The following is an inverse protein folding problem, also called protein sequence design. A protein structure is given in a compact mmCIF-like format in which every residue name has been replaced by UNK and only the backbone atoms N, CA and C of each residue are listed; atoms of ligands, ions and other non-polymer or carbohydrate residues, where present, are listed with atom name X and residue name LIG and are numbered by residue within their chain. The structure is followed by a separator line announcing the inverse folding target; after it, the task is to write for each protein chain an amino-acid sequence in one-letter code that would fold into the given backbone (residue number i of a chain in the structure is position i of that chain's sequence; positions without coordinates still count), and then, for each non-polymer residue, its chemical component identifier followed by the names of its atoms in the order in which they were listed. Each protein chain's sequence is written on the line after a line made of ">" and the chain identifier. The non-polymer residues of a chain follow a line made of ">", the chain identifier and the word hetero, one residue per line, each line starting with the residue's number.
data_IF_279567687111
#
_entry.id   IF_279567687111
#
_cell.length_a   1.000
_cell.length_b   1.000
_cell.length_c   1.000
_cell.angle_alpha   90.00
_cell.angle_beta   90.00
_cell.angle_gamma   90.00
#
_symmetry.space_group_name_H-M   'P 1'
#
loop_
_entity.id
_entity.type
_entity.pdbx_description
1 polymer ?
#
# COMPACT_ATOMS: atom_id res chain seq x y z
N UNK A 1 -10.65 25.22 -10.17
CA UNK A 1 -10.32 24.06 -10.98
C UNK A 1 -11.18 24.22 -12.32
N UNK A 2 -10.80 24.46 -13.36
CA UNK A 2 -11.68 24.88 -14.47
C UNK A 2 -12.25 23.50 -15.21
N UNK A 3 -11.89 22.35 -15.58
CA UNK A 3 -12.29 21.11 -16.31
C UNK A 3 -12.16 20.12 -15.87
N UNK A 4 -13.16 18.79 -15.77
CA UNK A 4 -12.53 17.67 -15.20
C UNK A 4 -13.01 16.35 -16.73
N UNK A 5 -11.76 16.10 -16.73
CA UNK A 5 -11.79 14.76 -17.49
C UNK A 5 -11.59 13.38 -16.68
N UNK A 6 -13.63 12.69 -17.21
CA UNK A 6 -13.02 10.95 -16.97
C UNK A 6 -12.76 10.36 -17.90
N UNK A 7 -11.75 9.93 -18.02
CA UNK A 7 -11.33 8.46 -18.92
C UNK A 7 -11.62 7.09 -18.22
N UNK A 8 -12.30 6.16 -19.12
CA UNK A 8 -11.78 5.16 -18.96
C UNK A 8 -10.87 4.17 -20.16
N UNK A 9 -10.63 3.34 -19.17
CA UNK A 9 -9.33 2.30 -20.26
C UNK A 9 -9.53 0.80 -20.03
N UNK A 10 -10.52 -0.15 -20.70
CA UNK A 10 -11.00 -1.37 -20.85
C UNK A 10 -9.33 -2.30 -21.27
N UNK A 11 -9.06 -3.46 -20.34
CA UNK A 11 -8.10 -3.88 -20.82
C UNK A 11 -8.07 -5.01 -21.08
N UNK A 12 -7.97 -5.80 -21.81
CA UNK A 12 -7.48 -7.44 -21.96
C UNK A 12 -6.27 -8.35 -22.06
N UNK A 13 -5.81 -9.29 -21.21
CA UNK A 13 -4.52 -9.75 -21.37
C UNK A 13 -4.77 -11.11 -21.45
N UNK A 14 -4.12 -12.27 -22.82
CA UNK A 14 -4.10 -13.49 -22.27
C UNK A 14 -2.62 -13.86 -22.37
N UNK A 15 -3.10 -14.52 -20.91
CA UNK A 15 -1.21 -15.08 -20.74
C UNK A 15 -1.40 -16.85 -21.12
N UNK A 16 -0.63 -17.66 -21.93
CA UNK A 16 -0.66 -18.49 -22.12
C UNK A 16 1.00 -19.23 -22.03
N UNK A 17 1.46 -20.28 -21.05
CA UNK A 17 2.79 -20.39 -20.78
C UNK A 17 2.74 -22.09 -20.75
N UNK A 18 3.17 -22.49 -21.54
CA UNK A 18 3.52 -23.98 -22.00
C UNK A 18 4.64 -24.82 -21.28
N UNK A 19 4.19 -25.79 -20.29
CA UNK A 19 5.55 -26.35 -20.07
C UNK A 19 5.48 -27.70 -19.65
N UNK A 20 6.17 -28.49 -20.40
CA UNK A 20 6.40 -29.65 -20.64
C UNK A 20 6.25 -30.63 -19.52
N UNK A 21 5.61 -31.58 -20.01
CA UNK A 21 5.86 -33.08 -18.51
C UNK A 21 6.53 -33.20 -17.81
N UNK A 22 7.86 -33.09 -18.93
CA UNK A 22 9.15 -33.70 -18.75
C UNK A 22 9.92 -32.45 -18.20
N UNK A 23 9.81 -30.95 -18.14
CA UNK A 23 10.50 -30.08 -17.34
C UNK A 23 10.85 -30.38 -15.88
N UNK A 24 11.63 -30.63 -15.22
CA UNK A 24 11.92 -31.05 -13.83
C UNK A 24 12.87 -29.19 -13.73
N UNK A 25 11.31 -28.80 -12.76
CA UNK A 25 12.60 -27.81 -12.16
C UNK A 25 13.12 -27.65 -11.09
N UNK A 26 13.27 -28.65 -10.23
CA UNK A 26 13.30 -28.93 -9.18
C UNK A 26 15.06 -29.08 -8.82
N UNK A 27 15.49 -28.85 -9.43
CA UNK A 27 17.23 -28.07 -9.55
C UNK A 27 17.45 -26.85 -9.89
N UNK A 28 16.34 -26.18 -9.68
CA UNK A 28 16.97 -24.59 -10.02
C UNK A 28 16.51 -23.53 -8.56
N UNK A 29 17.31 -22.88 -8.70
CA UNK A 29 18.42 -22.13 -7.53
C UNK A 29 16.43 -21.60 -6.72
N UNK A 30 16.27 -21.70 -5.52
CA UNK A 30 15.27 -21.46 -4.76
C UNK A 30 14.88 -19.89 -4.91
N UNK A 31 15.85 -18.96 -5.54
CA UNK A 31 15.34 -17.69 -5.92
C UNK A 31 15.03 -17.66 -7.32
N UNK A 32 14.72 -18.66 -8.11
CA UNK A 32 13.67 -18.69 -9.45
C UNK A 32 12.09 -19.24 -9.41
N UNK A 33 11.08 -18.51 -9.21
CA UNK A 33 9.96 -19.03 -9.24
C UNK A 33 10.05 -19.69 -10.09
N UNK A 34 8.98 -21.01 -9.62
CA UNK A 34 8.70 -22.31 -10.62
C UNK A 34 7.42 -21.97 -11.36
N UNK A 35 7.55 -21.67 -12.71
CA UNK A 35 6.36 -21.52 -13.40
C UNK A 35 5.25 -22.57 -14.20
N UNK A 36 4.38 -22.62 -13.74
CA UNK A 36 3.37 -23.93 -14.10
C UNK A 36 2.73 -23.65 -15.48
N UNK A 37 2.29 -24.51 -16.10
CA UNK A 37 1.39 -24.36 -17.00
C UNK A 37 0.68 -22.82 -16.86
N UNK A 38 0.26 -21.99 -17.54
CA UNK A 38 -0.83 -20.90 -17.51
C UNK A 38 -2.01 -20.90 -19.20
N UNK A 39 -2.92 -21.07 -18.89
CA UNK A 39 -3.34 -20.57 -19.62
C UNK A 39 -5.07 -19.74 -18.95
N UNK A 40 -4.46 -18.06 -19.35
CA UNK A 40 -5.68 -17.51 -18.54
C UNK A 40 -5.92 -15.94 -19.51
N UNK A 41 -6.78 -15.83 -19.10
CA UNK A 41 -7.62 -14.47 -19.19
C UNK A 41 -7.63 -13.19 -18.47
N UNK A 42 -7.07 -12.38 -18.53
CA UNK A 42 -7.15 -11.01 -17.40
C UNK A 42 -7.82 -10.09 -18.25
N UNK A 43 -8.96 -9.03 -17.15
CA UNK A 43 -9.47 -7.97 -17.89
C UNK A 43 -9.45 -7.13 -16.77
N UNK A 44 -9.19 -5.91 -16.83
CA UNK A 44 -9.29 -4.85 -16.25
C UNK A 44 -9.92 -3.53 -16.62
N UNK A 45 -10.45 -2.67 -15.76
CA UNK A 45 -11.39 -1.59 -15.94
C UNK A 45 -10.55 -0.88 -15.09
N UNK A 46 -9.56 0.40 -16.18
CA UNK A 46 -9.08 1.67 -14.97
C UNK A 46 -10.13 2.84 -15.46
N UNK A 47 -10.69 3.50 -14.67
CA UNK A 47 -11.30 4.57 -14.52
C UNK A 47 -9.86 6.11 -13.78
N UNK A 48 -10.42 6.59 -14.40
CA UNK A 48 -9.30 7.89 -14.06
C UNK A 48 -10.34 9.18 -14.31
N UNK A 49 -10.16 10.25 -13.24
CA UNK A 49 -10.64 11.28 -13.14
C UNK A 49 -9.37 12.48 -13.08
N UNK A 50 -9.26 13.35 -14.52
CA UNK A 50 -8.39 14.32 -14.42
C UNK A 50 -8.65 16.01 -14.46
N UNK A 51 -8.69 16.44 -13.60
CA UNK A 51 -8.25 17.68 -13.39
C UNK A 51 -7.33 19.10 -13.50
N UNK A 52 -8.24 19.81 -14.74
CA UNK A 52 -7.23 20.98 -15.48
C UNK A 52 -7.68 22.17 -14.55
N UNK A 53 -6.28 22.70 -13.95
CA UNK A 53 -6.49 24.18 -13.20
C UNK A 53 -5.76 24.66 -13.73
N UNK A 54 -5.62 26.34 -13.78
CA UNK A 54 -4.95 27.58 -13.91
C UNK A 54 -4.30 27.72 -12.62
N UNK A 55 -3.06 28.40 -12.67
CA UNK A 55 -2.71 29.05 -11.42
C UNK A 55 -2.97 30.41 -11.85
N UNK A 56 -2.57 31.22 -11.24
CA UNK A 56 -2.40 32.48 -11.05
C UNK A 56 -1.52 33.54 -11.77
N UNK A 57 -0.64 32.67 -11.96
CA UNK A 57 0.35 32.80 -13.23
C UNK A 57 0.01 32.72 -14.80
N UNK A 58 -1.14 32.12 -14.55
CA UNK A 58 -1.88 31.73 -16.19
C UNK A 58 -1.45 30.42 -16.42
N UNK A 59 -0.66 29.26 -15.47
CA UNK A 59 -0.08 28.19 -16.16
C UNK A 59 -0.89 27.29 -16.05
N UNK A 60 -1.12 26.00 -16.87
CA UNK A 60 -1.83 25.22 -16.61
C UNK A 60 -1.16 23.85 -16.09
N UNK A 61 -2.33 23.35 -15.43
CA UNK A 61 -1.93 22.21 -14.41
C UNK A 61 -2.51 20.81 -14.63
N UNK A 62 -2.19 19.89 -15.15
CA UNK A 62 -3.37 18.60 -14.79
C UNK A 62 -2.71 18.16 -13.50
N UNK A 63 -3.95 17.19 -12.24
CA UNK A 63 -3.85 16.72 -11.42
C UNK A 63 -4.51 15.42 -11.54
N UNK A 64 -4.13 14.04 -11.88
CA UNK A 64 -5.13 12.94 -11.60
C UNK A 64 -5.53 12.86 -9.86
N UNK A 65 -7.00 13.19 -9.91
CA UNK A 65 -7.53 13.26 -8.92
C UNK A 65 -8.10 11.51 -8.05
N UNK A 66 -8.51 10.71 -9.39
CA UNK A 66 -8.91 9.13 -8.96
C UNK A 66 -8.06 8.91 -9.92
N UNK A 67 -7.97 7.39 -9.40
CA UNK A 67 -8.09 6.32 -10.17
C UNK A 67 -8.04 5.12 -9.94
N UNK A 68 -9.53 4.34 -10.34
CA UNK A 68 -9.60 3.26 -9.80
C UNK A 68 -9.53 2.02 -10.66
N UNK A 69 -9.13 1.27 -10.67
CA UNK A 69 -8.83 0.02 -11.38
C UNK A 69 -9.43 -1.33 -10.50
N UNK A 70 -10.23 -2.08 -11.39
CA UNK A 70 -10.88 -3.47 -10.99
C UNK A 70 -9.96 -4.27 -12.13
N UNK A 71 -9.50 -5.89 -11.89
CA UNK A 71 -8.93 -6.45 -12.52
C UNK A 71 -9.24 -7.89 -12.41
N UNK A 72 -9.64 -8.47 -12.47
CA UNK A 72 -9.49 -10.20 -12.66
C UNK A 72 -9.01 -10.98 -13.54
N UNK A 73 -8.69 -12.18 -13.14
CA UNK A 73 -8.87 -13.20 -13.83
C UNK A 73 -8.66 -14.80 -14.13
N UNK A 74 -9.47 -15.01 -15.20
CA UNK A 74 -10.07 -16.40 -15.35
C UNK A 74 -9.03 -17.31 -15.97
N UNK A 75 -8.68 -18.42 -15.18
CA UNK A 75 -8.39 -20.08 -15.60
C UNK A 75 -8.74 -20.27 -16.52
N UNK A 76 -8.83 -20.53 -17.78
CA UNK A 76 -9.67 -21.37 -18.77
C UNK A 76 -8.78 -22.72 -18.88
N UNK A 77 -8.09 -23.05 -17.94
CA UNK A 77 -6.97 -24.86 -17.49
C UNK A 77 -8.36 -25.21 -16.25
N UNK A 78 -7.97 -24.40 -15.09
CA UNK A 78 -9.03 -24.47 -13.92
C UNK A 78 -10.36 -24.52 -14.28
N UNK A 79 -11.26 -23.87 -15.65
CA UNK A 79 -12.22 -24.31 -16.05
C UNK A 79 -12.67 -25.42 -16.34
N UNK A 80 -11.97 -26.26 -17.27
CA UNK A 80 -11.90 -27.68 -17.64
C UNK A 80 -11.09 -28.76 -17.09
N UNK A 81 -10.71 -28.28 -15.95
CA UNK A 81 -9.45 -29.39 -14.93
C UNK A 81 -10.82 -30.53 -14.53
N UNK A 82 -10.44 -31.92 -14.25
CA UNK A 82 -11.14 -32.61 -13.98
C UNK A 82 -10.97 -32.59 -12.34
N UNK A 83 -12.90 -33.11 -11.73
CA UNK A 83 -12.72 -32.68 -10.64
C UNK A 83 -13.55 -34.51 -9.48
N UNK A 84 -13.11 -35.01 -9.23
CA UNK A 84 -13.34 -36.02 -8.34
C UNK A 84 -14.61 -36.01 -7.79
N UNK A 85 -15.03 -34.85 -7.01
CA UNK A 85 -16.64 -34.48 -6.94
C UNK A 85 -15.80 -34.86 -5.48
N UNK A 86 -14.96 -35.35 -4.44
CA UNK A 86 -15.14 -35.40 -3.17
C UNK A 86 -14.04 -33.98 -2.77
N UNK A 87 -15.18 -33.54 -1.21
CA UNK A 87 -14.43 -32.85 -0.28
C UNK A 87 -14.46 -31.67 -0.91
N UNK A 88 -13.76 -30.57 -0.66
CA UNK A 88 -12.45 -29.53 -1.30
C UNK A 88 -12.38 -29.01 -3.02
N UNK A 89 -12.74 -30.44 -3.56
CA UNK A 89 -12.50 -30.48 -5.27
C UNK A 89 -13.23 -30.11 -5.89
N UNK A 90 -13.19 -28.94 -5.95
CA UNK A 90 -14.27 -28.21 -6.77
C UNK A 90 -13.34 -26.76 -7.66
N UNK A 91 -14.28 -26.68 -8.86
CA UNK A 91 -13.50 -25.46 -9.75
C UNK A 91 -13.67 -24.22 -9.29
N UNK A 92 -12.13 -23.67 -9.44
CA UNK A 92 -12.08 -22.17 -8.84
C UNK A 92 -11.74 -21.30 -9.94
N UNK A 93 -12.43 -20.97 -11.36
CA UNK A 93 -11.52 -20.60 -12.41
C UNK A 93 -11.22 -19.22 -12.49
N UNK A 94 -12.21 -18.69 -11.06
CA UNK A 94 -12.22 -16.84 -11.07
C UNK A 94 -11.23 -16.51 -9.95
N UNK A 95 -9.90 -15.60 -10.35
CA UNK A 95 -8.95 -15.56 -9.17
C UNK A 95 -10.06 -14.31 -8.47
N UNK A 96 -9.15 -13.79 -7.32
CA UNK A 96 -9.38 -13.09 -6.71
C UNK A 96 -9.67 -11.75 -7.70
N UNK A 97 -10.79 -10.45 -6.81
CA UNK A 97 -10.58 -9.88 -7.58
C UNK A 97 -10.08 -8.46 -7.19
N UNK A 98 -8.75 -8.05 -7.98
CA UNK A 98 -8.02 -6.54 -7.48
C UNK A 98 -9.08 -5.28 -7.25
N UNK A 99 -9.00 -4.33 -6.41
CA UNK A 99 -9.81 -2.77 -5.77
C UNK A 99 -8.51 -2.30 -5.91
N UNK A 100 -8.10 -1.49 -6.91
CA UNK A 100 -6.90 0.06 -6.80
C UNK A 100 -7.84 0.91 -6.24
N UNK A 101 -7.22 1.74 -5.74
CA UNK A 101 -7.78 3.14 -5.66
C UNK A 101 -6.75 4.06 -5.42
N UNK A 102 -6.47 5.17 -5.94
CA UNK A 102 -5.78 6.22 -5.73
C UNK A 102 -6.53 7.55 -5.76
N UNK A 103 -6.65 8.26 -5.12
CA UNK A 103 -7.49 9.54 -4.22
C UNK A 103 -6.15 10.45 -4.24
N UNK A 104 -6.40 11.62 -4.78
CA UNK A 104 -5.52 12.88 -4.68
C UNK A 104 -6.05 14.33 -5.00
N UNK A 105 -7.73 14.63 -4.30
CA UNK A 105 -8.47 15.50 -4.96
C UNK A 105 -7.57 17.12 -4.63
N UNK A 106 -6.82 16.93 -4.04
CA UNK A 106 -6.16 18.35 -3.42
C UNK A 106 -4.25 17.83 -3.27
N UNK A 107 -3.21 18.85 -3.40
CA UNK A 107 -1.96 18.34 -3.48
C UNK A 107 -1.72 17.68 -1.93
N UNK A 108 -2.34 18.31 -1.11
CA UNK A 108 -2.15 18.45 0.05
C UNK A 108 -2.83 16.86 0.78
N UNK A 109 -2.88 15.76 0.06
CA UNK A 109 -4.09 15.20 0.94
C UNK A 109 -3.98 13.89 -0.12
N UNK A 110 -3.36 12.42 0.03
CA UNK A 110 -3.00 11.62 -0.53
C UNK A 110 -4.06 10.18 0.17
N UNK A 111 -4.52 9.47 -0.47
CA UNK A 111 -5.46 8.17 0.01
C UNK A 111 -4.83 6.77 -0.99
N UNK A 112 -4.27 5.68 -0.46
CA UNK A 112 -4.24 4.88 -1.86
C UNK A 112 -4.73 3.69 -0.94
N UNK A 113 -5.42 3.06 -1.83
CA UNK A 113 -6.14 1.69 -1.09
C UNK A 113 -5.39 0.33 -2.06
N UNK A 114 -5.32 -0.80 -1.81
CA UNK A 114 -5.08 -2.02 -2.74
C UNK A 114 -5.58 -3.05 -1.88
N UNK A 115 -6.70 -3.81 -2.31
CA UNK A 115 -7.65 -4.58 -1.73
C UNK A 115 -7.47 -5.93 -2.63
N UNK A 116 -7.88 -7.24 -2.48
CA UNK A 116 -8.08 -8.35 -2.97
C UNK A 116 -9.43 -8.76 -2.42
N UNK A 117 -10.48 -9.34 -2.89
CA UNK A 117 -11.73 -9.49 -2.78
C UNK A 117 -11.55 -11.29 -3.42
N UNK A 118 -11.90 -12.29 -2.46
CA UNK A 118 -12.26 -13.50 -3.00
C UNK A 118 -13.37 -13.79 -3.32
N UNK A 119 -13.69 -14.07 -4.53
CA UNK A 119 -14.90 -14.37 -5.13
C UNK A 119 -15.28 -15.57 -4.95
N UNK A 120 -14.43 -16.58 -4.54
CA UNK A 120 -14.68 -18.06 -4.04
C UNK A 120 -14.92 -18.10 -2.52
N UNK A 121 -14.45 -17.29 -1.97
CA UNK A 121 -14.84 -17.45 -0.29
C UNK A 121 -15.89 -16.32 0.19
N UNK A 122 -16.29 -15.35 -0.49
CA UNK A 122 -17.17 -14.45 -0.72
C UNK A 122 -16.17 -13.08 0.80
N UNK A 123 -15.16 -12.85 0.53
CA UNK A 123 -14.38 -12.30 1.60
C UNK A 123 -12.95 -11.19 1.29
N UNK A 124 -12.51 -10.11 1.82
CA UNK A 124 -11.33 -9.37 1.76
C UNK A 124 -10.62 -10.35 1.91
N UNK A 125 -9.14 -10.74 0.95
CA UNK A 125 -8.20 -11.67 1.44
C UNK A 125 -7.15 -10.64 1.55
N UNK A 126 -6.86 -9.38 0.96
CA UNK A 126 -6.34 -8.26 1.46
C UNK A 126 -6.71 -7.01 1.51
N UNK A 127 -6.51 -5.91 2.76
CA UNK A 127 -6.97 -4.41 2.33
C UNK A 127 -6.08 -3.38 3.20
N UNK A 128 -5.19 -3.14 2.50
CA UNK A 128 -4.11 -1.88 2.36
C UNK A 128 -4.43 -0.89 1.91
N UNK A 129 -4.49 0.24 3.14
CA UNK A 129 -4.56 1.74 3.24
C UNK A 129 -3.86 2.53 3.09
N UNK A 130 -3.25 3.54 2.70
CA UNK A 130 -2.70 4.87 2.93
C UNK A 130 -2.95 5.87 3.49
N UNK A 131 -2.93 6.30 4.12
CA UNK A 131 -3.52 7.83 4.19
C UNK A 131 -2.32 8.83 4.47
N UNK A 132 -2.16 9.88 3.56
CA UNK A 132 -1.36 11.06 4.06
C UNK A 132 -1.89 12.53 3.62
N UNK A 133 -2.01 13.19 4.80
CA UNK A 133 -2.54 14.72 4.86
C UNK A 133 -1.32 15.30 5.63
N UNK A 134 -1.17 16.45 4.73
CA UNK A 134 -0.02 17.54 5.27
C UNK A 134 -1.12 18.96 4.48
N UNK A 135 0.05 20.20 5.58
CA UNK A 135 -0.83 21.46 5.34
C UNK A 135 1.11 22.27 4.96
N UNK A 136 0.31 23.39 4.76
CA UNK A 136 1.57 24.46 4.51
C UNK A 136 2.15 25.25 5.80
N UNK A 137 1.98 24.92 6.93
CA UNK A 137 2.14 25.10 8.53
C UNK A 137 3.10 24.40 8.51
N UNK A 138 3.40 23.10 7.95
CA UNK A 138 3.87 21.93 8.11
C UNK A 138 3.47 20.71 9.21
N UNK A 139 2.25 20.85 9.38
CA UNK A 139 1.66 19.43 10.00
C UNK A 139 1.68 18.20 8.97
N UNK A 140 1.58 16.89 9.68
CA UNK A 140 1.87 15.92 9.04
C UNK A 140 1.38 14.86 9.88
N UNK A 141 -0.04 14.33 8.72
CA UNK A 141 -0.58 13.06 9.57
C UNK A 141 0.06 12.32 8.22
N UNK A 142 0.49 10.93 8.68
CA UNK A 142 0.38 9.69 7.46
C UNK A 142 -0.06 8.57 8.69
N UNK A 143 -1.19 7.67 7.84
CA UNK A 143 -1.81 6.53 8.50
C UNK A 143 -1.84 5.30 7.37
N UNK A 144 -1.41 4.02 8.10
CA UNK A 144 -0.82 3.16 7.24
C UNK A 144 -2.06 2.12 8.05
N UNK A 145 -2.91 1.26 6.94
CA UNK A 145 -3.45 0.02 7.84
C UNK A 145 -3.09 -1.12 6.42
N UNK A 146 -3.13 -2.20 6.70
CA UNK A 146 -2.63 -3.56 6.51
C UNK A 146 -3.46 -4.82 7.16
N UNK A 147 -4.04 -5.18 6.17
CA UNK A 147 -5.12 -6.65 6.67
C UNK A 147 -4.66 -7.84 5.63
N UNK A 148 -4.35 -8.74 6.16
CA UNK A 148 -4.43 -10.15 5.22
C UNK A 148 -5.05 -11.33 5.74
N UNK A 149 -5.66 -11.72 5.01
CA UNK A 149 -6.28 -13.19 5.56
C UNK A 149 -6.02 -14.56 4.64
N UNK A 150 -5.78 -15.13 5.72
CA UNK A 150 -5.92 -16.72 4.77
C UNK A 150 -7.39 -17.42 4.89
N UNK A 151 -7.51 -17.61 3.26
CA UNK A 151 -9.15 -17.96 3.03
C UNK A 151 -8.74 -19.68 2.68
N UNK A 152 -9.64 -20.30 3.03
CA UNK A 152 -10.18 -22.07 2.40
C UNK A 152 -11.16 -22.60 3.13
N UNK A 153 -11.90 -23.67 2.67
CA UNK A 153 -12.80 -23.78 2.34
C UNK A 153 -13.40 -24.12 4.07
N UNK A 154 -14.46 -23.26 4.49
CA UNK A 154 -15.02 -22.55 5.56
C UNK A 154 -13.73 -22.72 6.43
N UNK A 155 -12.94 -21.65 6.38
CA UNK A 155 -11.76 -21.41 6.80
C UNK A 155 -11.15 -19.96 6.28
N UNK A 156 -11.37 -19.33 7.28
CA UNK A 156 -10.86 -17.56 7.53
C UNK A 156 -10.22 -17.53 8.71
N UNK A 157 -9.04 -16.95 8.70
CA UNK A 157 -7.65 -16.64 9.29
C UNK A 157 -7.38 -15.33 9.19
N UNK A 158 -7.31 -13.99 10.02
CA UNK A 158 -6.74 -13.05 9.82
C UNK A 158 -4.72 -14.11 10.06
N UNK A 159 -3.98 -13.38 9.08
CA UNK A 159 -2.43 -13.59 9.58
C UNK A 159 -1.98 -12.54 9.82
N UNK A 160 -2.61 -11.35 9.23
CA UNK A 160 -1.26 -9.90 9.76
C UNK A 160 -2.73 -8.71 9.70
N UNK A 161 -2.58 -7.90 10.81
CA UNK A 161 -3.01 -7.00 10.98
C UNK A 161 -2.36 -5.90 11.69
N UNK A 162 -2.08 -4.50 10.62
CA UNK A 162 -1.17 -3.31 11.52
C UNK A 162 -1.79 -2.32 11.15
N UNK A 163 -1.45 -1.65 12.13
CA UNK A 163 -1.49 0.43 12.27
C UNK A 163 -0.12 0.97 12.43
N UNK A 164 -0.32 1.41 11.25
CA UNK A 164 1.08 2.48 11.41
C UNK A 164 0.85 4.04 11.27
N UNK A 165 0.57 4.62 12.17
CA UNK A 165 0.50 6.08 12.32
C UNK A 165 1.59 6.92 13.11
N UNK A 166 1.86 8.54 11.57
CA UNK A 166 2.77 9.02 12.17
C UNK A 166 2.09 10.55 12.34
N UNK A 167 2.19 10.70 13.14
CA UNK A 167 1.83 12.67 13.39
C UNK A 167 3.18 13.80 13.47
N UNK A 168 2.78 14.94 12.78
CA UNK A 168 3.48 15.71 13.56
C UNK A 168 2.74 16.77 13.30
N UNK A 169 2.94 17.60 14.69
CA UNK A 169 2.36 18.86 14.72
C UNK A 169 3.38 20.16 14.52
N UNK A 170 3.01 20.88 13.81
CA UNK A 170 4.45 22.19 13.93
C UNK A 170 3.49 23.35 14.78
N UNK A 171 3.79 23.00 16.14
CA UNK A 171 3.50 23.94 17.39
C UNK A 171 3.30 25.17 17.21
N UNK A 172 4.84 25.96 16.63
CA UNK A 172 6.02 27.09 16.33
C UNK A 172 6.31 26.92 15.14
N UNK A 173 6.91 27.93 14.88
CA UNK A 173 8.01 28.32 13.52
C UNK A 173 8.97 27.17 13.89
N UNK A 174 9.34 27.38 15.15
CA UNK A 174 10.55 26.53 15.20
C UNK A 174 10.55 25.09 16.05
N UNK A 175 9.51 25.05 16.25
CA UNK A 175 8.89 24.14 17.71
C UNK A 175 7.77 22.84 16.72
N UNK A 176 8.14 21.80 16.77
CA UNK A 176 7.76 20.54 16.07
C UNK A 176 6.95 19.52 17.18
N UNK A 177 6.29 18.64 17.43
CA UNK A 177 5.82 17.71 18.20
C UNK A 177 5.86 16.68 17.09
N UNK A 178 6.42 15.35 17.55
CA UNK A 178 6.37 14.27 16.35
C UNK A 178 5.57 12.83 17.61
N UNK A 179 4.77 12.35 16.74
CA UNK A 179 4.18 10.73 17.77
C UNK A 179 3.92 9.80 16.56
N UNK A 180 4.76 8.64 16.68
CA UNK A 180 4.43 7.36 15.83
C UNK A 180 4.42 6.50 16.78
N UNK A 181 3.12 5.67 16.56
CA UNK A 181 2.83 4.39 16.28
C UNK A 181 2.58 3.40 15.84
N UNK A 182 2.88 2.27 16.18
CA UNK A 182 2.92 0.99 15.48
C UNK A 182 2.50 0.31 16.27
N UNK A 183 1.42 -0.75 15.78
CA UNK A 183 0.43 -1.50 16.12
C UNK A 183 0.49 -3.06 15.44
N UNK A 184 0.86 -4.21 16.10
CA UNK A 184 0.08 -5.35 15.43
C UNK A 184 -1.27 -5.45 16.73
N UNK A 185 -2.19 -5.38 15.31
CA UNK A 185 -3.57 -5.65 15.61
C UNK A 185 -4.21 -7.03 15.90
N UNK A 186 -3.73 -8.39 15.01
CA UNK A 186 -3.87 -9.13 15.45
C UNK A 186 -3.42 -9.90 16.86
N UNK A 187 -1.96 -9.35 17.40
CA UNK A 187 -2.27 -9.61 18.71
C UNK A 187 -2.25 -8.95 19.43
N UNK A 188 -2.44 -7.50 19.09
CA UNK A 188 -2.95 -6.57 20.04
C UNK A 188 -1.80 -5.66 20.77
N UNK A 189 -1.03 -5.82 19.88
CA UNK A 189 0.21 -5.32 20.97
C UNK A 189 0.97 -3.80 19.87
N UNK A 190 1.09 -3.01 20.98
CA UNK A 190 1.77 -2.18 20.67
C UNK A 190 3.50 -2.06 20.33
N UNK A 191 3.77 -2.25 18.99
CA UNK A 191 5.31 -2.64 18.82
C UNK A 191 5.97 -1.41 18.83
N UNK A 192 5.73 -0.03 18.63
CA UNK A 192 6.02 1.10 19.01
C UNK A 192 5.63 2.59 19.32
N UNK A 193 5.59 3.20 20.84
CA UNK A 193 5.16 4.32 20.52
C UNK A 193 6.18 5.37 20.85
N UNK A 194 6.43 6.22 20.16
CA UNK A 194 7.48 6.92 19.98
C UNK A 194 6.60 8.56 19.87
N UNK A 195 7.65 9.23 21.57
CA UNK A 195 6.86 10.88 21.59
C UNK A 195 8.41 11.44 20.70
N UNK A 196 8.21 12.79 20.47
CA UNK A 196 9.33 13.54 19.90
C UNK A 196 8.91 15.18 20.02
N UNK A 197 9.75 15.59 20.24
CA UNK A 197 10.12 16.83 20.52
C UNK A 197 11.36 17.65 19.76
N UNK A 198 10.91 18.47 18.46
CA UNK A 198 12.11 19.00 17.72
C UNK A 198 11.50 20.28 17.80
N UNK A 199 13.12 20.95 18.12
CA UNK A 199 13.51 22.30 17.98
C UNK A 199 14.37 22.56 16.93
N UNK A 200 14.20 23.89 15.65
CA UNK A 200 14.76 24.03 14.78
C UNK A 200 15.57 25.53 14.53
N UNK A 201 16.71 25.78 14.34
CA UNK A 201 16.77 27.44 14.53
C UNK A 201 17.87 27.24 13.38
N UNK A 202 17.74 28.20 12.33
CA UNK A 202 18.53 28.43 11.45
C UNK A 202 19.59 27.21 10.75
N UNK A 203 20.76 27.22 11.53
CA UNK A 203 21.16 26.14 10.64
C UNK A 203 21.69 24.97 11.44
N UNK A 204 20.50 24.89 12.64
CA UNK A 204 20.79 23.48 13.15
C UNK A 204 19.35 23.06 13.82
N UNK A 205 19.01 21.68 14.29
CA UNK A 205 18.18 21.45 15.09
C UNK A 205 18.50 20.37 16.25
N UNK A 206 17.81 20.09 17.17
CA UNK A 206 17.83 19.03 18.28
C UNK A 206 16.69 18.36 17.94
N UNK A 207 16.47 17.17 18.18
CA UNK A 207 15.20 16.32 18.19
C UNK A 207 15.54 15.40 19.42
N UNK A 208 14.47 15.23 20.46
CA UNK A 208 14.52 14.52 21.64
C UNK A 208 13.39 13.26 21.27
N UNK A 209 13.62 12.00 21.53
CA UNK A 209 12.63 11.49 21.26
C UNK A 209 12.86 10.01 22.48
N UNK A 210 11.52 9.56 22.89
CA UNK A 210 11.33 8.86 23.81
C UNK A 210 10.55 7.73 23.30
N UNK A 211 10.54 6.50 22.94
CA UNK A 211 10.60 5.23 22.32
C UNK A 211 9.96 4.06 23.36
N UNK A 212 9.01 3.92 23.45
CA UNK A 212 8.85 2.39 23.91
C UNK A 212 8.18 1.77 22.90
N UNK A 213 9.58 0.50 22.98
CA UNK A 213 9.51 -0.32 22.01
C UNK A 213 8.54 -2.15 22.65
N UNK A 214 8.05 -2.72 22.23
CA UNK A 214 7.25 -4.21 22.71
C UNK A 214 8.43 -4.33 24.25
N UNK A 215 9.85 -4.19 23.81
CA UNK A 215 10.34 -5.31 25.40
C UNK A 215 11.25 -4.21 25.67
N UNK A 216 11.73 -2.24 24.88
CA UNK A 216 12.65 -1.53 25.70
C UNK A 216 12.30 -0.67 25.45
N UNK A 217 12.34 0.08 26.39
CA UNK A 217 12.52 1.61 26.50
C UNK A 217 13.74 2.41 25.87
N UNK A 218 13.83 3.38 25.27
CA UNK A 218 15.12 3.82 24.45
C UNK A 218 14.57 5.63 24.29
N UNK A 219 15.88 6.09 24.33
CA UNK A 219 16.00 7.87 25.03
C UNK A 219 16.65 8.31 23.79
N UNK A 220 16.67 8.77 22.65
CA UNK A 220 17.33 9.34 21.89
C UNK A 220 17.48 10.94 21.48
N UNK A 221 18.81 11.43 21.60
CA UNK A 221 18.66 12.99 21.24
C UNK A 221 19.28 13.16 19.78
N UNK A 222 18.99 13.76 18.97
CA UNK A 222 19.32 13.75 17.61
C UNK A 222 20.07 15.19 17.45
N UNK A 223 21.23 15.13 17.34
CA UNK A 223 21.64 16.61 16.97
C UNK A 223 22.07 16.90 15.24
N UNK A 224 21.45 18.17 14.67
CA UNK A 224 21.45 17.92 13.50
C UNK A 224 22.01 19.86 12.88
N UNK A 225 23.25 19.87 11.77
CA UNK A 225 23.74 20.97 11.61
C UNK A 225 23.43 20.94 10.30
N UNK A 226 21.99 21.89 9.80
CA UNK A 226 21.63 22.14 8.49
C UNK A 226 22.84 22.90 7.49
N UNK A 227 23.58 22.16 6.74
CA UNK A 227 24.58 22.76 5.84
C UNK A 227 26.11 21.90 5.50
N UNK A 228 25.89 20.81 6.76
CA UNK A 228 27.44 20.17 6.13
C UNK A 228 27.18 18.70 6.24
N UNK A 229 25.94 18.53 5.07
CA UNK A 229 25.97 17.05 4.83
C UNK A 229 24.91 16.42 5.88
N UNK A 230 23.19 17.08 6.36
CA UNK A 230 22.54 16.67 6.97
C UNK A 230 21.76 15.36 5.98
N UNK A 231 21.92 13.98 6.42
CA UNK A 231 21.17 13.24 5.39
C UNK A 231 19.54 13.35 6.09
N UNK A 232 18.99 12.94 4.81
CA UNK A 232 17.52 12.57 5.36
C UNK A 232 17.49 11.78 6.45
N UNK A 233 17.05 11.95 7.65
CA UNK A 233 16.73 10.98 8.25
C UNK A 233 15.71 9.80 7.66
N UNK A 234 15.51 8.45 7.34
CA UNK A 234 14.52 8.24 6.44
C UNK A 234 12.91 8.27 7.25
N UNK A 235 11.70 8.94 6.68
CA UNK A 235 10.76 8.93 7.00
C UNK A 235 10.66 7.40 7.03
N UNK A 236 10.00 6.51 8.16
CA UNK A 236 9.76 5.40 7.92
C UNK A 236 8.54 5.25 6.91
N UNK A 237 8.60 4.24 6.25
CA UNK A 237 7.38 4.55 4.50
C UNK A 237 8.64 5.01 3.57
N UNK A 238 9.35 5.57 3.38
CA UNK A 238 9.69 6.04 2.22
C UNK A 238 10.33 4.64 1.01
N UNK A 239 9.85 3.28 1.53
CA UNK A 239 9.88 2.53 0.85
C UNK A 239 9.02 2.45 -0.37
N UNK A 240 9.53 2.51 -1.81
CA UNK A 240 8.43 2.95 -2.93
C UNK A 240 8.77 1.20 -3.01
N UNK A 241 7.24 0.35 -2.96
CA UNK A 241 6.99 -0.59 -2.96
C UNK A 241 6.52 -0.33 -4.45
N UNK A 242 7.53 -0.67 -5.45
CA UNK A 242 7.35 -1.02 -7.00
C UNK A 242 7.04 -2.24 -6.49
N UNK A 243 5.99 -2.88 -6.86
CA UNK A 243 5.18 -4.52 -7.66
C UNK A 243 5.64 -3.75 -9.06
#
# INVERSE_FOLDING_TARGET
>A
MEKIRHAIRPEIFYNYNYVPDNASQERGPDFLARYGFQNSLTYALTNTIVSRKRGADGKISYQQMIRLMLAQTYDIRESSREVTGVGSDIRRPLSDVTVELDLTPIPNFSLAARNLYSVNYSAWQASNYDLTVYDNRGDHLSLGYRNTQSLGYNYKQTVLEELNLYLKASVTSSLDAIYILRKNLLDRKTIESTYGIKYGKQCWSVELRVSSLENDTMVMAYFSLLGMGGGAIPLPGAGLSSF
#
